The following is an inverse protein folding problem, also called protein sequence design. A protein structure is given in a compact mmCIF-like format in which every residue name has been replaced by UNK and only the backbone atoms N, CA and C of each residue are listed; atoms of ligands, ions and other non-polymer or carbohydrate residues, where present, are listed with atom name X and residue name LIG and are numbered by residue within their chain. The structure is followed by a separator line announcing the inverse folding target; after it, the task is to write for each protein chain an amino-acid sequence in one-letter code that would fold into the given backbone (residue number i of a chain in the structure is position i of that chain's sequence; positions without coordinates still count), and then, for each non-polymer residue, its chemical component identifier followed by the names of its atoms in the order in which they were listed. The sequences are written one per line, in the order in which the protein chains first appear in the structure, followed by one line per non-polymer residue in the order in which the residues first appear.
data_IF_125837542920
#
_entry.id   IF_125837542920
#
_cell.length_a   1.000
_cell.length_b   1.000
_cell.length_c   1.000
_cell.angle_alpha   90.00
_cell.angle_beta   90.00
_cell.angle_gamma   90.00
#
_symmetry.space_group_name_H-M   'P 1'
#
loop_
_entity.id
_entity.type
_entity.pdbx_description
1 polymer ?
#
# COMPACT_ATOMS: atom_id res chain seq x y z
N UNK A 1 3.09 -2.01 9.86
CA UNK A 1 4.36 -2.55 10.91
C UNK A 1 4.71 -0.60 11.05
N UNK A 2 4.52 0.19 10.09
CA UNK A 2 4.93 1.68 10.60
C UNK A 2 3.63 1.81 11.62
N UNK A 3 2.62 1.91 11.41
CA UNK A 3 1.53 2.42 12.28
C UNK A 3 2.27 1.60 14.01
N UNK A 4 2.80 0.20 14.03
CA UNK A 4 3.44 -0.37 15.33
C UNK A 4 4.29 0.39 15.99
N UNK A 5 5.20 0.88 15.14
CA UNK A 5 6.48 1.85 15.29
C UNK A 5 5.76 3.20 15.94
N UNK A 6 4.88 3.89 15.43
CA UNK A 6 4.48 5.18 15.90
C UNK A 6 4.04 5.11 16.99
N UNK A 7 2.93 4.14 17.00
CA UNK A 7 1.77 4.36 18.05
C UNK A 7 3.41 4.36 19.68
N UNK A 8 4.66 2.97 19.48
CA UNK A 8 5.49 3.25 20.57
C UNK A 8 6.02 4.24 20.48
N UNK A 9 5.44 5.14 20.04
CA UNK A 9 6.80 6.59 19.51
C UNK A 9 5.85 7.69 20.51
N UNK A 10 4.74 7.83 19.43
CA UNK A 10 3.81 8.95 19.45
C UNK A 10 2.96 8.61 20.50
N UNK A 11 2.69 7.85 20.95
CA UNK A 11 1.36 6.97 21.73
C UNK A 11 0.31 6.18 20.78
N UNK A 12 -1.03 7.29 21.51
CA UNK A 12 -2.46 6.81 20.80
C UNK A 12 -2.28 7.09 19.25
N UNK A 13 -2.48 6.67 18.07
CA UNK A 13 -2.70 7.59 17.06
C UNK A 13 -3.74 7.20 16.38
N UNK A 14 -4.16 7.76 14.78
CA UNK A 14 -5.52 7.69 14.68
C UNK A 14 -4.77 6.78 13.32
N UNK A 15 -5.82 5.93 12.64
CA UNK A 15 -5.07 4.47 11.83
C UNK A 15 -7.01 4.72 11.10
N UNK A 16 -6.48 4.81 9.52
CA UNK A 16 -7.53 4.80 8.38
C UNK A 16 -7.43 3.60 7.79
N UNK A 17 -8.63 2.65 7.23
CA UNK A 17 -8.52 1.66 6.30
C UNK A 17 -9.53 1.77 5.53
N UNK A 18 -9.26 1.39 3.94
CA UNK A 18 -10.83 1.51 2.89
C UNK A 18 -11.00 0.16 2.46
N UNK A 19 -12.16 -0.37 2.31
CA UNK A 19 -12.05 -1.69 1.30
C UNK A 19 -13.64 -1.31 0.90
N UNK A 20 -13.86 -2.29 0.37
CA UNK A 20 -15.70 -3.29 -0.03
C UNK A 20 -15.99 -4.03 1.46
N UNK A 21 -16.83 -3.93 1.59
CA UNK A 21 -17.75 -4.82 2.66
C UNK A 21 -17.09 -6.03 3.30
N UNK A 22 -16.59 -6.43 4.03
CA UNK A 22 -15.66 -7.58 4.27
C UNK A 22 -14.41 -8.19 3.35
N UNK A 23 -14.22 -7.35 3.50
CA UNK A 23 -12.52 -7.16 1.96
C UNK A 23 -11.80 -7.54 2.98
N UNK A 24 -10.79 -8.53 2.38
CA UNK A 24 -9.65 -9.14 3.54
C UNK A 24 -8.64 -8.18 4.17
N UNK A 25 -8.30 -6.99 3.47
CA UNK A 25 -7.53 -5.97 4.01
C UNK A 25 -8.24 -4.98 5.48
N UNK A 26 -9.66 -4.83 5.62
CA UNK A 26 -10.44 -4.36 6.12
C UNK A 26 -10.57 -4.86 7.87
N UNK A 27 -10.68 -6.41 7.22
CA UNK A 27 -10.16 -7.60 8.34
C UNK A 27 -8.90 -7.60 9.38
N UNK A 28 -7.95 -7.41 8.24
CA UNK A 28 -6.42 -7.17 8.53
C UNK A 28 -5.86 -5.91 9.93
N UNK A 29 -6.66 -4.39 8.94
CA UNK A 29 -6.56 -3.74 9.66
C UNK A 29 -6.85 -3.48 10.56
N UNK A 30 -8.37 -4.00 11.04
CA UNK A 30 -9.04 -4.18 12.45
C UNK A 30 -8.58 -4.50 13.55
N UNK A 31 -7.82 -5.98 13.23
CA UNK A 31 -7.18 -6.76 14.33
C UNK A 31 -5.88 -6.35 14.38
N UNK A 32 -5.29 -5.41 13.34
CA UNK A 32 -3.89 -4.48 13.81
C UNK A 32 -4.44 -3.37 14.97
N UNK A 33 -5.37 -2.42 14.74
CA UNK A 33 -5.39 -1.27 15.28
C UNK A 33 -6.37 -1.91 16.74
N UNK A 34 -7.04 -3.02 16.80
CA UNK A 34 -7.49 -3.50 17.92
C UNK A 34 -6.02 -4.15 18.80
N UNK A 35 -4.75 -4.66 18.53
CA UNK A 35 -3.86 -5.19 18.94
C UNK A 35 -2.82 -3.85 19.34
N UNK A 36 -2.44 -2.60 18.47
CA UNK A 36 -2.01 -0.93 18.64
C UNK A 36 -2.95 -0.38 19.56
N UNK A 37 -4.27 -0.62 20.05
CA UNK A 37 -5.08 0.06 20.48
C UNK A 37 -4.75 1.40 19.94
N UNK A 38 -5.23 1.64 18.46
CA UNK A 38 -5.57 2.51 17.53
C UNK A 38 -6.98 3.24 17.80
N UNK A 39 -7.01 4.90 17.40
CA UNK A 39 -8.27 5.48 17.07
C UNK A 39 -8.80 4.85 15.54
N UNK A 40 -9.11 3.65 15.13
CA UNK A 40 -9.06 2.97 13.72
C UNK A 40 -10.54 3.69 13.28
N UNK A 41 -10.38 4.14 12.16
CA UNK A 41 -11.64 4.39 11.39
C UNK A 41 -11.12 3.39 9.92
N UNK A 42 -12.72 2.80 9.68
CA UNK A 42 -12.74 1.66 8.37
C UNK A 42 -13.85 2.67 7.77
N UNK A 43 -13.27 2.71 6.37
CA UNK A 43 -14.08 3.50 5.16
C UNK A 43 -14.58 2.30 4.51
N UNK A 44 -16.03 2.08 4.33
CA UNK A 44 -16.35 1.23 3.05
C UNK A 44 -17.09 1.90 2.03
N UNK A 45 -16.81 1.43 0.69
CA UNK A 45 -16.82 2.04 -0.20
C UNK A 45 -17.71 1.25 -1.18
N UNK A 46 -18.49 1.34 -2.40
CA UNK A 46 -19.15 0.66 -3.08
C UNK A 46 -18.65 0.68 -4.64
N UNK A 47 -18.74 -0.19 -5.38
CA UNK A 47 -18.10 -0.06 -6.57
C UNK A 47 -18.53 0.92 -7.51
N UNK A 48 -19.83 1.36 -7.15
CA UNK A 48 -20.17 2.29 -7.99
C UNK A 48 -19.82 3.73 -7.60
N UNK A 49 -19.54 3.82 -6.13
CA UNK A 49 -18.71 5.56 -5.63
C UNK A 49 -17.31 4.83 -6.28
N UNK A 50 -16.83 3.81 -6.46
CA UNK A 50 -15.16 4.16 -6.86
C UNK A 50 -15.33 4.43 -8.31
N UNK A 51 -16.29 4.11 -9.28
CA UNK A 51 -16.08 4.41 -10.53
C UNK A 51 -16.72 5.40 -10.86
N UNK A 52 -17.54 5.93 -9.90
CA UNK A 52 -18.31 7.51 -10.14
C UNK A 52 -17.00 8.38 -9.63
N UNK A 53 -15.91 8.23 -9.20
CA UNK A 53 -14.38 9.10 -9.23
C UNK A 53 -13.20 8.65 -10.54
N UNK A 54 -13.83 7.57 -11.21
CA UNK A 54 -12.69 7.44 -11.95
C UNK A 54 -11.84 8.29 -12.80
N UNK A 55 -12.65 9.58 -13.73
CA UNK A 55 -11.83 10.67 -13.98
C UNK A 55 -11.76 11.34 -13.17
N UNK A 56 -12.00 11.48 -12.04
CA UNK A 56 -11.50 12.22 -11.19
C UNK A 56 -9.94 11.98 -10.98
N UNK A 57 -9.53 10.56 -10.75
CA UNK A 57 -8.34 9.83 -10.50
C UNK A 57 -7.91 9.78 -11.42
N UNK A 58 -8.03 9.52 -12.84
CA UNK A 58 -7.27 9.49 -13.94
C UNK A 58 -7.15 11.13 -14.13
N UNK A 59 -7.32 11.96 -13.81
CA UNK A 59 -6.89 13.39 -14.35
C UNK A 59 -5.98 13.67 -13.23
N UNK A 60 -6.13 13.42 -11.78
CA UNK A 60 -5.47 13.32 -10.79
C UNK A 60 -4.07 12.85 -10.67
N UNK A 61 -3.64 11.15 -11.30
CA UNK A 61 -2.58 10.91 -11.69
C UNK A 61 -1.66 11.10 -13.14
N UNK A 62 -2.33 11.88 -14.17
CA UNK A 62 -2.17 11.91 -15.12
C UNK A 62 -1.53 10.81 -16.03
N UNK A 63 -2.11 10.00 -15.59
CA UNK A 63 -1.82 8.20 -16.23
C UNK A 63 -2.94 7.39 -16.04
N UNK A 64 -2.94 6.34 -17.27
CA UNK A 64 -3.74 5.63 -18.22
C UNK A 64 -2.85 4.17 -17.89
N UNK A 65 -2.43 4.07 -16.81
CA UNK A 65 -1.58 2.02 -16.34
C UNK A 65 -3.35 1.66 -15.70
N UNK A 66 -3.31 0.61 -15.84
CA UNK A 66 -4.85 0.33 -15.70
C UNK A 66 -4.52 -0.32 -13.79
N UNK A 67 -3.20 -0.48 -13.37
CA UNK A 67 -3.02 -0.92 -12.61
C UNK A 67 -3.01 -0.04 -11.23
N UNK A 68 -2.16 0.67 -11.49
CA UNK A 68 -1.65 2.12 -10.73
C UNK A 68 -3.54 3.27 -10.95
N UNK A 69 -4.26 3.36 -11.78
CA UNK A 69 -5.53 3.75 -11.59
C UNK A 69 -6.67 2.81 -10.25
N UNK A 70 -6.71 1.82 -10.87
CA UNK A 70 -7.52 0.29 -10.13
C UNK A 70 -7.06 1.09 -8.63
N UNK A 71 -5.55 0.58 -8.76
CA UNK A 71 -5.00 0.54 -7.07
C UNK A 71 -5.94 1.98 -6.67
N UNK A 72 -5.49 3.67 -7.50
CA UNK A 72 -5.46 4.52 -6.76
C UNK A 72 -7.12 5.22 -6.55
N UNK A 73 -7.99 4.68 -7.10
CA UNK A 73 -9.49 5.08 -6.33
C UNK A 73 -9.50 4.73 -4.88
N UNK A 74 -9.16 3.39 -4.36
CA UNK A 74 -9.44 3.32 -3.07
C UNK A 74 -8.77 4.22 -2.42
N UNK A 75 -7.77 4.71 -2.47
CA UNK A 75 -6.58 5.90 -2.15
C UNK A 75 -6.66 6.83 -1.58
N UNK A 76 -7.64 7.28 -2.92
CA UNK A 76 -8.07 8.51 -3.17
C UNK A 76 -9.19 8.80 -2.44
N UNK A 77 -9.78 8.03 -2.13
CA UNK A 77 -11.54 7.93 -1.92
C UNK A 77 -11.39 8.02 0.03
N UNK A 78 -10.23 7.56 0.10
CA UNK A 78 -9.52 7.55 1.93
C UNK A 78 -9.00 8.92 2.11
N UNK A 79 -8.06 9.24 1.39
CA UNK A 79 -7.50 10.73 1.42
C UNK A 79 -8.42 11.38 1.55
N UNK A 80 -9.58 11.67 0.64
CA UNK A 80 -10.74 12.39 0.89
C UNK A 80 -11.53 12.43 2.00
N UNK A 81 -11.82 11.57 2.51
CA UNK A 81 -12.36 11.24 3.29
C UNK A 81 -11.84 11.97 4.77
N UNK A 82 -10.26 11.13 5.00
CA UNK A 82 -9.41 11.85 5.70
C UNK A 82 -9.65 13.00 5.99
N UNK A 83 -9.45 14.20 4.64
CA UNK A 83 -9.80 15.31 4.95
C UNK A 83 -10.65 15.98 5.60
N UNK A 84 -11.87 15.30 5.02
CA UNK A 84 -13.25 16.09 4.88
C UNK A 84 -13.62 16.00 6.40
N UNK A 85 -13.25 14.75 7.53
CA UNK A 85 -13.26 14.38 8.38
C UNK A 85 -12.23 14.31 9.89
N UNK A 86 -11.78 14.99 9.48
CA UNK A 86 -10.29 15.27 10.17
C UNK A 86 -9.63 16.24 10.33
N UNK A 87 -8.85 16.52 11.10
CA UNK A 87 -7.74 17.88 10.70
C UNK A 87 -6.51 17.39 10.58
N UNK A 88 -6.25 15.54 10.54
CA UNK A 88 -5.03 15.18 9.90
C UNK A 88 -4.39 16.59 8.35
N UNK A 89 -3.24 16.48 8.89
CA UNK A 89 -2.60 17.14 7.57
C UNK A 89 -0.83 16.19 7.09
N UNK A 90 -0.34 15.35 7.65
CA UNK A 90 0.48 14.47 7.90
C UNK A 90 -0.54 12.85 8.09
N UNK A 91 0.02 12.15 6.78
CA UNK A 91 -0.61 10.82 7.10
C UNK A 91 0.88 9.64 6.96
N UNK A 92 0.78 8.60 7.55
CA UNK A 92 1.84 7.90 7.30
C UNK A 92 1.50 6.64 6.51
N UNK A 93 2.51 6.20 5.07
CA UNK A 93 1.75 4.89 4.64
C UNK A 93 3.36 4.09 4.31
N UNK A 94 3.11 2.76 4.00
CA UNK A 94 4.18 1.72 3.96
C UNK A 94 4.07 1.46 2.35
N UNK A 95 4.27 2.24 1.70
CA UNK A 95 4.99 2.38 0.30
C UNK A 95 6.27 2.20 0.42
N UNK A 96 7.11 1.87 -0.72
CA UNK A 96 8.60 1.43 -0.77
C UNK A 96 9.04 0.20 -0.12
N UNK A 97 8.45 -0.61 0.63
CA UNK A 97 9.02 -2.02 1.13
C UNK A 97 9.02 -3.08 0.03
N UNK A 98 8.03 -2.82 -1.15
CA UNK A 98 7.86 -3.83 -1.91
C UNK A 98 8.96 -3.69 -2.67
N UNK A 99 9.18 -2.66 -3.01
CA UNK A 99 10.43 -2.33 -3.91
C UNK A 99 12.00 -2.45 -3.34
N UNK A 100 11.76 -2.06 -2.16
CA UNK A 100 13.48 -2.24 -1.73
C UNK A 100 14.10 -3.24 -1.06
N UNK A 101 12.93 -4.25 -0.57
CA UNK A 101 12.80 -5.67 0.01
C UNK A 101 12.27 -6.45 -0.45
N UNK A 102 12.00 -6.67 -1.98
CA UNK A 102 11.55 -7.83 -3.15
C UNK A 102 10.39 -8.14 -2.55
N UNK A 103 9.59 -7.92 -2.21
CA UNK A 103 8.35 -7.42 -1.75
C UNK A 103 7.18 -8.35 -2.31
N UNK A 104 7.12 -8.31 -3.81
CA UNK A 104 6.08 -8.54 -5.16
C UNK A 104 6.35 -10.39 -5.08
N UNK A 105 5.68 -11.03 -5.02
CA UNK A 105 5.18 -12.62 -5.38
C UNK A 105 6.39 -13.37 -6.56
N UNK A 106 6.16 -12.16 -7.59
CA UNK A 106 7.23 -12.18 -8.89
C UNK A 106 8.31 -12.60 -8.61
N UNK A 107 9.01 -11.91 -7.52
CA UNK A 107 10.43 -11.97 -7.63
C UNK A 107 10.75 -12.72 -6.84
N UNK A 108 10.26 -14.24 -6.87
CA UNK A 108 10.32 -15.78 -6.81
C UNK A 108 10.81 -16.17 -7.79
N UNK A 109 10.34 -15.92 -9.19
CA UNK A 109 10.80 -16.31 -10.10
C UNK A 109 12.18 -15.90 -10.60
N UNK A 110 12.80 -15.20 -10.22
CA UNK A 110 13.90 -14.63 -10.44
C UNK A 110 15.27 -15.44 -10.60
N UNK A 111 15.73 -15.88 -11.65
CA UNK A 111 16.68 -16.95 -11.84
C UNK A 111 18.04 -17.23 -11.13
N UNK A 112 18.47 -16.11 -10.40
CA UNK A 112 19.54 -16.02 -9.68
C UNK A 112 19.22 -14.82 -8.79
N UNK A 113 20.52 -14.37 -7.95
CA UNK A 113 20.46 -13.37 -7.44
C UNK A 113 20.82 -11.96 -8.19
N UNK A 114 21.53 -11.90 -8.80
CA UNK A 114 21.84 -10.79 -9.91
C UNK A 114 20.58 -10.61 -10.35
N UNK A 115 19.94 -10.86 -10.77
CA UNK A 115 18.50 -11.07 -11.92
C UNK A 115 17.71 -10.31 -10.74
N UNK A 116 17.60 -10.91 -9.51
CA UNK A 116 17.03 -10.63 -8.81
C UNK A 116 16.93 -8.88 -7.88
N UNK A 117 18.44 -8.75 -7.78
CA UNK A 117 19.19 -7.48 -7.81
C UNK A 117 18.73 -6.39 -8.47
N UNK A 118 19.08 -6.76 -9.83
CA UNK A 118 18.70 -5.98 -10.94
C UNK A 118 17.45 -5.90 -11.11
N UNK A 119 16.13 -6.45 -10.79
CA UNK A 119 14.72 -5.98 -10.66
C UNK A 119 14.75 -5.50 -9.52
N UNK A 120 14.98 -5.49 -8.46
CA UNK A 120 14.16 -4.54 -7.31
C UNK A 120 15.09 -3.45 -7.23
N UNK A 121 16.23 -2.92 -8.05
CA UNK A 121 16.97 -1.84 -8.31
C UNK A 121 15.98 -0.80 -9.49
N UNK A 122 15.60 -1.94 -10.69
CA UNK A 122 14.43 -1.38 -11.26
C UNK A 122 13.57 -1.04 -10.97
N UNK A 123 12.68 -1.95 -10.08
CA UNK A 123 11.27 -1.61 -9.57
C UNK A 123 11.56 -0.10 -8.44
N UNK A 124 12.04 0.31 -7.57
CA UNK A 124 13.03 1.34 -6.40
C UNK A 124 12.76 2.41 -7.62
N UNK A 125 13.80 2.41 -8.72
CA UNK A 125 14.05 3.72 -9.61
C UNK A 125 12.84 3.91 -10.28
N UNK A 126 11.70 3.49 -10.94
CA UNK A 126 10.42 3.70 -11.56
C UNK A 126 9.45 3.50 -10.54
N UNK A 127 9.71 3.92 -9.44
CA UNK A 127 8.51 4.06 -8.03
C UNK A 127 7.47 5.41 -8.66
N UNK A 128 8.08 5.99 -8.39
CA UNK A 128 7.68 7.38 -9.48
C UNK A 128 6.55 7.00 -10.17
N UNK A 129 6.70 6.45 -11.20
CA UNK A 129 5.87 6.17 -12.40
C UNK A 129 4.67 5.40 -11.83
N UNK A 130 4.68 4.39 -10.55
CA UNK A 130 3.43 3.95 -10.40
C UNK A 130 2.93 4.38 -8.76
N UNK A 131 3.20 2.91 -7.46
CA UNK A 131 3.20 2.90 -6.80
C UNK A 131 3.43 4.23 -5.87
N UNK A 132 4.56 5.32 -6.00
CA UNK A 132 4.89 6.51 -5.39
C UNK A 132 4.18 7.51 -6.30
N UNK A 133 3.89 7.20 -7.43
CA UNK A 133 2.97 8.21 -8.28
C UNK A 133 1.59 8.05 -7.59
N UNK A 134 1.20 7.35 -7.17
CA UNK A 134 -0.40 6.91 -7.02
C UNK A 134 -0.54 7.59 -5.42
N UNK A 135 0.49 7.11 -4.81
CA UNK A 135 0.58 7.82 -3.19
C UNK A 135 0.70 9.17 -2.94
N UNK A 136 1.60 9.88 -3.55
CA UNK A 136 1.60 11.34 -4.05
C UNK A 136 0.92 12.26 -4.53
N UNK A 137 -0.36 11.28 -5.73
CA UNK A 137 -0.94 12.14 -6.02
C UNK A 137 -1.97 12.26 -5.33
N UNK A 138 -3.01 10.90 -4.89
CA UNK A 138 -3.59 10.74 -4.28
C UNK A 138 -3.91 11.73 -3.12
N UNK A 139 -2.88 11.64 -2.15
CA UNK A 139 -2.94 12.39 -0.79
C UNK A 139 -2.74 13.70 -1.28
N UNK A 140 -1.80 14.25 -2.52
CA UNK A 140 -1.85 15.81 -2.51
C UNK A 140 -2.89 16.43 -3.43
N UNK A 141 -3.89 15.76 -4.31
CA UNK A 141 -5.48 16.09 -4.03
C UNK A 141 -6.12 16.27 -3.14
N UNK A 142 -6.14 16.21 -2.35
CA UNK A 142 -6.70 16.28 -0.91
C UNK A 142 -5.74 16.92 0.09
N UNK A 143 -4.98 17.78 -0.15
CA UNK A 143 -3.88 18.46 0.86
C UNK A 143 -3.44 17.87 1.94
N UNK A 144 -3.31 16.91 1.72
CA UNK A 144 -2.72 15.44 2.58
C UNK A 144 -0.90 15.30 2.69
N UNK A 145 -0.04 15.67 3.80
CA UNK A 145 1.53 15.61 3.61
C UNK A 145 1.62 13.74 3.91
N UNK A 146 1.96 13.42 2.64
CA UNK A 146 2.14 12.05 2.80
C UNK A 146 3.86 11.52 3.47
N UNK A 147 4.01 10.73 4.28
CA UNK A 147 5.36 10.43 4.99
C UNK A 147 5.50 9.19 4.54
N UNK A 148 6.52 8.59 4.19
CA UNK A 148 6.63 7.20 3.67
C UNK A 148 8.25 6.94 4.33
N UNK A 149 8.22 6.61 5.13
CA UNK A 149 9.46 6.02 5.94
C UNK A 149 10.39 4.83 5.11
N UNK A 150 9.78 3.97 4.51
CA UNK A 150 10.28 3.20 3.27
C UNK A 150 11.63 3.73 2.66
N UNK A 151 10.85 4.48 1.92
CA UNK A 151 11.62 6.01 0.96
C UNK A 151 12.17 6.93 1.52
N UNK A 152 12.86 6.64 3.19
CA UNK A 152 13.66 7.40 3.44
C UNK A 152 14.98 7.12 2.87
N UNK A 153 16.32 8.07 2.25
CA UNK A 153 17.05 7.74 1.80
C UNK A 153 18.07 6.65 2.62
N UNK A 154 18.29 7.29 3.88
CA UNK A 154 19.32 6.31 4.63
C UNK A 154 18.79 4.94 4.64
N UNK A 155 17.19 4.73 4.78
CA UNK A 155 16.73 3.63 4.94
C UNK A 155 17.10 3.03 3.73
N UNK A 156 16.48 3.19 2.55
CA UNK A 156 17.17 2.77 1.13
C UNK A 156 18.35 2.42 1.36
N UNK A 157 19.28 3.02 1.33
CA UNK A 157 21.08 2.76 1.17
C UNK A 157 20.84 1.51 2.06
N UNK A 158 20.69 1.49 3.38
CA UNK A 158 20.78 0.75 4.60
C UNK A 158 20.55 -0.64 3.40
N UNK A 159 19.12 -0.77 3.15
CA UNK A 159 18.50 -1.82 2.45
C UNK A 159 19.42 -2.48 1.48
N UNK A 160 19.96 -1.70 0.79
CA UNK A 160 20.86 -1.48 -0.35
C UNK A 160 22.20 -2.62 0.03
N UNK A 161 22.62 -2.51 0.88
CA UNK A 161 23.92 -3.13 1.43
C UNK A 161 23.34 -4.58 2.36
N UNK A 162 21.95 -4.82 2.61
CA UNK A 162 22.19 -6.55 2.53
C UNK A 162 21.76 -7.24 1.34
N UNK A 163 22.65 -8.70 1.86
CA UNK A 163 22.73 -9.56 0.93
C UNK A 163 21.96 -10.02 0.07
N UNK A 164 21.24 -9.54 -1.22
CA UNK A 164 20.51 -9.69 -2.15
C UNK A 164 19.48 -11.23 -1.96
N UNK A 165 20.96 -11.91 -1.56
CA UNK A 165 20.65 -13.62 -1.21
C UNK A 165 19.38 -13.61 0.05
N UNK A 166 19.61 -13.38 0.93
CA UNK A 166 18.69 -13.65 2.16
C UNK A 166 17.49 -12.67 2.28
N UNK A 167 17.02 -11.58 1.21
CA UNK A 167 15.75 -11.20 0.62
C UNK A 167 15.11 -11.60 -0.48
N UNK A 168 16.03 -13.09 -1.12
CA UNK A 168 15.54 -14.05 -2.13
C UNK A 168 15.25 -14.93 -1.43
N UNK A 169 15.23 -15.17 -0.10
CA UNK A 169 15.28 -16.83 0.68
C UNK A 169 13.74 -16.67 1.24
N UNK A 170 12.71 -17.34 1.10
CA UNK A 170 11.83 -17.93 1.68
C UNK A 170 10.39 -17.22 1.60
N UNK A 171 9.87 -16.59 2.45
CA UNK A 171 8.73 -15.47 1.95
C UNK A 171 9.09 -14.59 2.08
N UNK A 172 8.14 -13.83 1.21
CA UNK A 172 8.65 -12.25 0.93
C UNK A 172 8.61 -11.31 2.34
N UNK A 173 9.61 -10.13 1.98
CA UNK A 173 10.13 -9.39 3.22
C UNK A 173 10.48 -10.02 4.16
N UNK A 174 10.85 -11.64 4.18
CA UNK A 174 11.09 -12.21 5.23
C UNK A 174 12.27 -11.73 6.50
N UNK A 175 13.30 -10.97 5.92
CA UNK A 175 13.82 -10.20 6.63
C UNK A 175 13.48 -8.54 7.76
N UNK A 176 12.66 -8.15 7.27
CA UNK A 176 11.46 -7.05 7.80
C UNK A 176 10.92 -8.12 9.11
N UNK A 177 9.87 -8.98 8.80
CA UNK A 177 9.01 -9.86 9.22
C UNK A 177 10.22 -10.11 10.29
N UNK A 178 10.89 -10.90 10.84
CA UNK A 178 12.18 -11.57 11.47
C UNK A 178 12.56 -10.26 12.60
N UNK A 179 13.07 -9.20 11.71
CA UNK A 179 13.41 -7.92 12.43
C UNK A 179 11.89 -7.30 13.21
N UNK A 180 10.71 -7.52 13.31
CA UNK A 180 9.95 -6.99 13.88
C UNK A 180 8.95 -8.14 14.68
N UNK A 181 9.68 -9.11 14.74
CA UNK A 181 8.71 -10.07 15.55
C UNK A 181 8.09 -9.41 16.96
N UNK A 182 7.23 -9.72 17.47
CA UNK A 182 6.58 -9.09 18.77
C UNK A 182 5.90 -7.27 18.26
N UNK A 183 5.98 -6.90 16.98
CA UNK A 183 5.62 -5.89 16.90
C UNK A 183 3.98 -5.71 15.88
N UNK A 184 3.71 -7.07 16.21
CA UNK A 184 2.25 -7.30 15.48
C UNK A 184 2.02 -8.58 15.46
N UNK A 185 0.69 -8.90 15.74
CA UNK A 185 -0.07 -10.61 15.82
C UNK A 185 0.97 -11.16 14.72
N UNK A 186 1.41 -12.20 15.21
CA UNK A 186 2.15 -13.68 14.05
C UNK A 186 1.35 -13.43 12.83
N UNK A 187 -0.09 -13.56 12.86
CA UNK A 187 -0.58 -14.08 11.58
C UNK A 187 -1.14 -12.90 10.79
N UNK A 188 -0.83 -11.43 11.45
CA UNK A 188 -0.70 -10.76 10.64
C UNK A 188 0.92 -10.32 10.48
N UNK A 189 1.97 -10.71 11.12
CA UNK A 189 3.56 -10.03 10.60
C UNK A 189 3.86 -11.26 9.91
N UNK A 190 3.06 -12.69 9.88
CA UNK A 190 3.35 -13.61 8.90
C UNK A 190 2.42 -14.00 7.58
N UNK A 191 1.23 -12.60 7.65
CA UNK A 191 0.30 -13.08 6.37
C UNK A 191 1.00 -12.58 4.89
N UNK A 192 0.55 -13.66 4.04
CA UNK A 192 0.81 -13.59 2.52
C UNK A 192 1.11 -12.27 1.98
N UNK A 193 1.60 -11.66 1.22
CA UNK A 193 1.12 -10.39 0.33
C UNK A 193 0.10 -10.44 -0.85
N UNK A 194 -0.79 -9.35 -0.44
CA UNK A 194 -1.81 -9.32 -1.63
C UNK A 194 -1.86 -7.78 -1.90
N UNK A 195 -1.73 -7.84 -2.98
CA UNK A 195 -1.89 -6.39 -3.83
C UNK A 195 -3.22 -5.89 -3.39
N UNK A 196 -3.01 -4.13 -3.29
CA UNK A 196 -3.64 -3.45 -2.45
C UNK A 196 -5.20 -3.51 -3.72
N UNK A 197 -5.14 -3.71 -4.51
CA UNK A 197 -6.39 -3.38 -5.63
C UNK A 197 -7.27 -4.96 -6.08
N UNK A 198 -6.57 -5.91 -5.28
CA UNK A 198 -7.35 -7.04 -5.19
C UNK A 198 -7.78 -7.23 -3.47
N UNK A 199 -6.61 -6.71 -2.51
CA UNK A 199 -7.32 -6.80 -1.35
C UNK A 199 -8.23 -5.92 -0.56
N UNK A 200 -8.31 -4.67 -1.50
CA UNK A 200 -9.97 -3.92 -0.95
C UNK A 200 -11.17 -4.52 -1.34
N UNK A 201 -11.19 -5.75 -2.44
CA UNK A 201 -12.50 -6.42 -2.64
C UNK A 201 -12.07 -7.72 -3.81
N UNK A 202 -12.63 -8.16 -3.49
CA UNK A 202 -12.64 -9.69 -4.88
C UNK A 202 -13.28 -9.12 -6.17
N UNK A 203 -14.19 -8.44 -6.11
CA UNK A 203 -15.16 -7.79 -7.20
C UNK A 203 -14.90 -6.57 -7.44
N UNK A 204 -13.83 -5.79 -7.51
CA UNK A 204 -13.60 -4.50 -7.85
C UNK A 204 -12.68 -4.36 -8.95
N UNK A 205 -11.88 -5.19 -9.73
CA UNK A 205 -11.25 -5.68 -10.65
C UNK A 205 -12.60 -6.07 -11.60
N UNK A 206 -13.38 -6.84 -11.33
CA UNK A 206 -14.20 -7.19 -12.42
C UNK A 206 -14.92 -6.14 -12.50
N UNK A 207 -15.39 -5.32 -11.50
CA UNK A 207 -16.09 -4.20 -11.53
C UNK A 207 -16.00 -3.24 -12.57
N UNK A 208 -14.57 -2.71 -12.62
CA UNK A 208 -13.44 -1.61 -13.50
C UNK A 208 -13.98 -2.08 -14.50
N UNK A 209 -13.75 -3.71 -14.89
CA UNK A 209 -13.30 -4.05 -16.17
C UNK A 209 -14.93 -3.88 -17.15
N UNK A 210 -15.49 -4.16 -16.39
CA UNK A 210 -16.93 -4.00 -16.81
C UNK A 210 -17.27 -3.21 -17.39
N UNK A 211 -17.63 -1.97 -16.72
CA UNK A 211 -17.47 -0.71 -16.74
C UNK A 211 -16.93 -0.19 -18.11
N UNK A 212 -15.28 -0.51 -18.49
CA UNK A 212 -14.55 0.09 -18.97
C UNK A 212 -15.26 -0.80 -20.44
N UNK A 213 -15.78 -1.93 -20.21
CA UNK A 213 -16.00 -2.71 -21.47
C UNK A 213 -17.74 -2.26 -22.36
N UNK A 214 -18.42 -1.73 -21.14
CA UNK A 214 -19.38 -1.03 -21.60
C UNK A 214 -19.40 0.41 -21.84
N UNK A 215 -18.57 1.35 -22.16
CA UNK A 215 -18.41 2.45 -22.11
C UNK A 215 -17.55 2.45 -23.86
N UNK A 216 -17.47 1.79 -23.99
CA UNK A 216 -16.36 1.68 -25.34
C UNK A 216 -18.21 1.51 -26.85
N UNK A 217 -18.79 2.06 -26.38
CA UNK A 217 -19.88 2.27 -27.67
C UNK A 217 -19.81 3.96 -28.21
#
# INVERSE_FOLDING_TARGET
LIASIATRKLGKIKTFSIGLEGSPDLVAARKVANYLNTEHTEVIFTPEEGIAHLTDVIHCLESYDTTTVRASIPMWLLCKYIKQRTQCRYIFSGEGSDEILGGYLYFKNAPNVDEFACENMRRLRLIHQFDGLRADRCAGAHGLDLIVPFLDKNFIEFCMTINQNEKMVGMEKRILREAFEGYLPDDILWRQKDGMSDAVGTNWVDEIKRYAENDVD
#
